data_IF_624555103468
#
_entry.id   IF_624555103468
#
_cell.length_a   1.000
_cell.length_b   1.000
_cell.length_c   1.000
_cell.angle_alpha   90.00
_cell.angle_beta   90.00
_cell.angle_gamma   90.00
#
_symmetry.space_group_name_H-M   'P 1'
#
loop_
_entity.id
_entity.type
_entity.pdbx_description
1 polymer ?
#
# COMPACT_ATOMS: atom_id res chain seq x y z
N UNK A 1 -16.61 -13.38 -23.04
CA UNK A 1 -16.14 -12.32 -22.17
C UNK A 1 -15.55 -11.39 -23.01
N UNK A 2 -15.81 -9.98 -22.55
CA UNK A 2 -15.49 -8.78 -22.61
C UNK A 2 -14.03 -8.37 -22.05
N UNK A 3 -12.69 -8.46 -22.77
CA UNK A 3 -11.63 -8.22 -22.45
C UNK A 3 -12.27 -6.44 -21.76
N UNK A 4 -12.52 -6.55 -20.76
CA UNK A 4 -12.22 -5.08 -19.81
C UNK A 4 -11.09 -4.51 -20.19
N UNK A 5 -10.57 -3.44 -21.27
CA UNK A 5 -9.33 -2.82 -21.62
C UNK A 5 -9.40 -2.13 -20.02
N UNK A 6 -8.22 -2.63 -19.54
CA UNK A 6 -7.90 -1.60 -18.59
C UNK A 6 -7.62 -0.14 -19.06
N UNK A 7 -7.73 0.69 -18.18
CA UNK A 7 -8.31 2.28 -18.86
C UNK A 7 -6.76 3.12 -18.31
N UNK A 8 -5.92 2.56 -18.38
CA UNK A 8 -4.65 3.63 -17.41
C UNK A 8 -3.22 1.82 -17.46
N UNK A 9 -2.00 2.18 -17.62
CA UNK A 9 -1.21 1.65 -18.08
C UNK A 9 -0.94 0.25 -16.99
N UNK A 10 -0.45 -0.57 -17.12
CA UNK A 10 0.24 -1.78 -16.70
C UNK A 10 0.64 -1.75 -14.89
N UNK A 11 0.19 -2.42 -14.28
CA UNK A 11 0.51 -1.92 -12.55
C UNK A 11 0.81 -2.88 -11.69
N UNK A 12 1.51 -3.28 -11.09
CA UNK A 12 1.83 -4.51 -10.25
C UNK A 12 1.58 -3.41 -8.68
N UNK A 13 1.09 -4.64 -7.79
CA UNK A 13 0.88 -4.09 -6.15
C UNK A 13 1.81 -4.37 -5.18
N UNK A 14 2.53 -3.77 -4.71
CA UNK A 14 3.24 -4.20 -3.18
C UNK A 14 2.11 -3.98 -1.88
N UNK A 15 2.10 -4.99 -1.44
CA UNK A 15 1.53 -4.85 -0.29
C UNK A 15 2.61 -4.68 0.86
N UNK A 16 2.87 -3.87 1.35
CA UNK A 16 3.47 -3.00 2.87
C UNK A 16 3.50 -3.47 3.94
N UNK A 17 4.23 -4.69 4.25
CA UNK A 17 4.08 -5.30 5.67
C UNK A 17 5.25 -5.52 6.80
N UNK A 18 6.09 -5.03 5.99
CA UNK A 18 7.09 -4.99 6.53
C UNK A 18 7.59 -4.29 7.94
N UNK A 19 6.55 -3.96 8.35
CA UNK A 19 6.48 -3.31 9.99
C UNK A 19 6.88 -3.80 11.36
N UNK A 20 7.79 -3.72 12.26
CA UNK A 20 7.83 -4.40 13.45
C UNK A 20 6.83 -4.74 14.04
N UNK A 21 5.71 -4.59 14.06
CA UNK A 21 4.25 -4.49 14.75
C UNK A 21 4.23 -4.34 16.29
N UNK A 22 5.29 -3.54 16.88
CA UNK A 22 5.82 -3.82 18.30
C UNK A 22 4.23 -2.92 19.26
N UNK A 23 3.63 -2.04 18.68
CA UNK A 23 2.51 -1.63 19.48
C UNK A 23 0.94 -2.97 19.42
N UNK A 24 1.20 -3.60 18.26
CA UNK A 24 0.70 -5.26 18.24
C UNK A 24 1.27 -6.45 18.78
N UNK A 25 2.14 -6.71 19.25
CA UNK A 25 3.04 -7.72 20.20
C UNK A 25 3.93 -8.36 19.13
N UNK A 26 3.96 -7.64 18.15
CA UNK A 26 4.68 -8.45 16.82
C UNK A 26 3.47 -9.39 16.05
N UNK A 27 2.49 -8.68 16.30
CA UNK A 27 1.69 -9.93 15.51
C UNK A 27 1.70 -9.54 14.05
N UNK A 28 1.42 -10.08 13.41
CA UNK A 28 1.65 -9.75 11.90
C UNK A 28 0.14 -9.44 11.43
N UNK A 29 0.09 -8.05 11.01
CA UNK A 29 -1.31 -7.40 11.09
C UNK A 29 -2.25 -7.97 9.35
N UNK A 30 -1.48 -8.58 8.45
CA UNK A 30 -1.79 -8.92 7.31
C UNK A 30 -2.53 -9.86 7.53
N UNK A 31 -2.18 -11.15 8.27
CA UNK A 31 -3.07 -12.18 8.61
C UNK A 31 -4.27 -11.99 9.68
N UNK A 32 -4.45 -10.83 10.37
CA UNK A 32 -5.49 -10.42 11.14
C UNK A 32 -6.58 -10.22 10.34
N UNK A 33 -7.75 -10.99 11.23
CA UNK A 33 -8.94 -10.58 10.44
C UNK A 33 -9.16 -8.88 10.56
N UNK A 34 -9.77 -8.14 9.45
CA UNK A 34 -10.27 -7.31 9.50
C UNK A 34 -11.72 -7.13 8.51
N UNK A 35 -12.85 -6.84 9.32
CA UNK A 35 -14.34 -7.14 8.53
C UNK A 35 -14.54 -8.37 8.42
N UNK A 36 -14.27 -9.41 9.21
CA UNK A 36 -14.60 -10.84 9.64
C UNK A 36 -13.77 -11.54 8.15
N UNK A 37 -12.56 -10.85 7.62
CA UNK A 37 -11.94 -11.62 5.91
C UNK A 37 -10.61 -11.38 7.14
N UNK A 38 -9.40 -12.33 6.71
CA UNK A 38 -7.93 -12.13 6.77
C UNK A 38 -7.78 -10.58 5.65
N UNK A 39 -6.70 -9.98 6.05
CA UNK A 39 -6.50 -8.78 5.67
C UNK A 39 -5.60 -8.81 4.41
N UNK A 40 -5.02 -10.41 3.87
CA UNK A 40 -4.23 -10.64 2.82
C UNK A 40 -5.22 -10.95 1.89
N UNK A 41 -6.31 -11.72 2.40
CA UNK A 41 -7.11 -11.98 1.33
C UNK A 41 -8.06 -10.65 0.62
N UNK A 42 -8.24 -9.87 1.98
CA UNK A 42 -8.99 -8.73 1.12
C UNK A 42 -8.50 -8.05 0.44
N UNK A 43 -7.51 -7.97 0.85
CA UNK A 43 -6.20 -6.47 -0.42
C UNK A 43 -6.30 -7.16 -1.71
N UNK A 44 -5.64 -8.57 -1.55
CA UNK A 44 -6.00 -9.43 -3.15
C UNK A 44 -6.80 -9.65 -3.72
N UNK A 45 -8.16 -9.96 -2.83
CA UNK A 45 -9.60 -9.41 -3.60
C UNK A 45 -9.85 -8.23 -4.65
N UNK A 46 -9.34 -7.22 -4.09
CA UNK A 46 -9.88 -6.11 -3.83
C UNK A 46 -8.94 -5.70 -5.73
N UNK A 47 -7.72 -6.06 -5.96
CA UNK A 47 -6.73 -5.67 -6.34
C UNK A 47 -6.43 -6.65 -7.82
N UNK A 48 -6.94 -7.77 -7.75
CA UNK A 48 -6.36 -8.99 -8.26
C UNK A 48 -6.77 -8.71 -9.68
N UNK A 49 -7.92 -8.52 -10.13
CA UNK A 49 -8.38 -8.19 -11.68
C UNK A 49 -7.94 -7.06 -12.03
N UNK A 50 -7.04 -6.02 -11.42
CA UNK A 50 -6.96 -4.42 -11.95
C UNK A 50 -5.27 -4.65 -11.72
N UNK A 51 -4.40 -5.66 -11.39
CA UNK A 51 -3.13 -5.63 -11.48
C UNK A 51 -2.61 -6.72 -12.18
N UNK A 52 -1.39 -6.58 -12.28
CA UNK A 52 -0.34 -7.44 -13.42
C UNK A 52 -0.01 -8.91 -12.45
N UNK A 53 0.87 -8.45 -11.13
CA UNK A 53 1.09 -9.01 -10.28
C UNK A 53 0.81 -8.37 -8.99
N UNK A 54 0.66 -9.33 -7.73
CA UNK A 54 0.96 -9.25 -6.29
C UNK A 54 1.83 -9.31 -5.24
N UNK A 55 2.63 -8.44 -5.14
CA UNK A 55 3.52 -8.96 -4.36
C UNK A 55 3.83 -8.39 -2.98
N UNK A 56 4.37 -8.62 -1.73
CA UNK A 56 4.59 -8.69 -0.22
C UNK A 56 5.85 -8.62 0.52
N UNK A 57 5.99 -7.06 0.54
CA UNK A 57 7.10 -6.71 1.34
C UNK A 57 6.67 -6.87 2.99
N UNK A 58 7.40 -8.17 3.20
CA UNK A 58 7.58 -8.52 4.32
C UNK A 58 9.16 -9.29 5.22
N UNK A 59 9.16 -9.26 6.00
CA UNK A 59 10.78 -9.93 6.37
C UNK A 59 10.42 -11.41 7.21
N UNK A 60 9.13 -11.43 7.10
CA UNK A 60 8.55 -13.36 7.64
C UNK A 60 7.43 -13.71 6.52
N UNK A 61 7.04 -14.78 7.55
CA UNK A 61 5.68 -15.72 6.83
C UNK A 61 5.64 -15.94 5.66
N UNK A 62 6.42 -16.01 4.84
CA UNK A 62 6.27 -16.04 3.28
C UNK A 62 5.39 -17.06 2.99
N UNK A 63 5.92 -18.12 3.20
CA UNK A 63 5.24 -19.58 3.34
C UNK A 63 3.87 -19.68 3.50
N UNK A 64 3.49 -18.75 4.51
CA UNK A 64 2.13 -18.46 5.00
C UNK A 64 1.26 -17.59 3.96
N UNK A 65 1.98 -16.91 3.88
CA UNK A 65 1.32 -16.03 2.01
C UNK A 65 1.09 -16.69 0.71
N UNK A 66 1.82 -17.63 0.40
CA UNK A 66 2.31 -18.21 -0.21
C UNK A 66 0.50 -19.36 -0.82
N UNK A 67 0.37 -19.91 1.07
CA UNK A 67 -0.63 -20.91 1.43
C UNK A 67 -1.90 -20.20 1.34
N UNK A 68 -1.91 -18.99 1.44
CA UNK A 68 -3.31 -18.27 1.40
C UNK A 68 -3.71 -17.66 0.02
N UNK A 69 -2.71 -17.64 -0.40
CA UNK A 69 -2.83 -16.70 -1.81
C UNK A 69 -1.67 -17.21 -2.65
N UNK A 70 -1.92 -18.45 -3.27
CA UNK A 70 -1.15 -18.93 -4.46
C UNK A 70 -1.02 -17.49 -5.69
N UNK A 71 0.64 -17.93 -5.71
CA UNK A 71 0.44 -16.95 -7.03
C UNK A 71 1.17 -15.49 -6.68
N UNK A 72 1.42 -15.20 -5.20
CA UNK A 72 1.47 -13.99 -4.93
C UNK A 72 3.07 -14.19 -4.62
N UNK A 73 4.23 -13.28 -4.52
CA UNK A 73 5.44 -13.32 -4.50
C UNK A 73 5.66 -12.48 -3.34
N UNK A 74 6.89 -12.26 -2.86
CA UNK A 74 7.25 -11.72 -1.54
C UNK A 74 8.92 -11.35 -1.50
N UNK A 75 8.91 -10.82 -0.61
CA UNK A 75 10.15 -10.04 -0.89
C UNK A 75 10.56 -9.44 0.77
N UNK A 76 12.03 -9.03 1.08
CA UNK A 76 12.39 -8.37 2.30
C UNK A 76 13.32 -6.70 1.82
N UNK A 77 13.36 -6.05 2.49
CA UNK A 77 13.71 -4.76 2.15
C UNK A 77 15.62 -5.46 1.63
N UNK A 78 16.02 -4.10 0.90
CA UNK A 78 17.40 -4.55 0.36
C UNK A 78 18.18 -4.38 1.92
N UNK A 79 17.79 -3.76 2.98
CA UNK A 79 18.74 -3.47 3.75
C UNK A 79 17.97 -3.78 5.22
N UNK A 80 18.47 -4.32 6.20
CA UNK A 80 18.22 -4.82 7.43
C UNK A 80 18.20 -3.40 8.27
N UNK A 81 17.19 -3.59 9.19
CA UNK A 81 17.19 -2.59 10.12
C UNK A 81 15.89 -1.76 9.87
N UNK A 82 14.54 -2.10 9.36
CA UNK A 82 13.39 -1.86 9.27
C UNK A 82 13.10 -0.05 9.22
N UNK A 83 13.91 0.56 8.09
CA UNK A 83 14.38 1.45 8.09
C UNK A 83 12.57 2.35 7.33
N UNK A 84 11.70 1.98 7.80
CA UNK A 84 10.43 2.83 7.23
C UNK A 84 9.63 2.14 6.15
N UNK A 85 9.00 2.48 5.49
CA UNK A 85 7.77 2.62 4.25
C UNK A 85 9.05 2.93 2.92
N UNK A 86 9.44 3.89 3.05
CA UNK A 86 10.35 4.09 2.06
C UNK A 86 11.04 3.51 1.73
N UNK A 87 11.72 2.56 2.74
CA UNK A 87 12.87 1.10 2.02
C UNK A 87 12.21 0.20 1.26
N UNK A 88 10.96 0.14 1.86
CA UNK A 88 9.89 -1.01 1.15
C UNK A 88 9.44 -0.73 -0.28
N UNK A 89 9.36 0.47 -0.76
CA UNK A 89 8.92 1.43 -1.72
C UNK A 89 10.05 1.32 -2.71
N UNK A 90 11.49 1.37 -2.20
CA UNK A 90 12.70 1.24 -2.89
C UNK A 90 12.99 -0.07 -2.92
N UNK A 91 12.71 -0.86 -2.47
CA UNK A 91 13.16 -2.33 -2.33
C UNK A 91 12.38 -3.15 -3.94
N UNK A 92 10.99 -2.32 -3.69
CA UNK A 92 10.39 -3.26 -5.07
C UNK A 92 10.74 -3.23 -5.95
N UNK A 93 11.65 -2.15 -6.46
CA UNK A 93 11.85 -1.70 -8.12
C UNK A 93 13.05 -2.78 -8.30
N UNK A 94 13.55 -4.01 -7.40
CA UNK A 94 14.45 -4.65 -7.98
C UNK A 94 13.75 -5.68 -8.31
N UNK A 95 12.47 -5.99 -7.81
CA UNK A 95 11.55 -7.35 -8.46
C UNK A 95 10.80 -7.02 -9.34
N UNK A 96 9.75 -6.06 -9.17
CA UNK A 96 8.41 -5.67 -9.64
C UNK A 96 9.06 -5.27 -11.47
N UNK A 97 8.25 -5.81 -12.89
CA UNK A 97 8.81 -5.09 -13.97
C UNK A 97 7.88 -4.14 -14.66
N UNK A 98 6.77 -3.69 -14.19
CA UNK A 98 5.88 -3.00 -14.53
C UNK A 98 6.94 -1.37 -13.99
N UNK A 99 6.00 -0.20 -15.12
CA UNK A 99 6.98 0.97 -14.73
C UNK A 99 5.99 1.36 -13.74
N UNK A 100 4.91 0.96 -13.20
CA UNK A 100 3.98 1.45 -11.98
C UNK A 100 3.77 0.72 -10.82
N UNK A 101 3.56 1.38 -9.81
CA UNK A 101 3.63 0.30 -8.67
C UNK A 101 2.46 0.97 -7.46
N UNK A 102 1.94 -0.09 -8.08
CA UNK A 102 0.44 0.63 -6.30
C UNK A 102 1.20 0.19 -4.94
N UNK A 103 1.33 0.74 -3.94
CA UNK A 103 1.99 0.35 -2.59
C UNK A 103 0.76 0.51 -2.04
N UNK A 104 0.53 -0.32 -1.30
CA UNK A 104 -0.64 -0.61 -0.40
C UNK A 104 -0.76 -1.11 1.32
N UNK A 105 -0.24 -0.41 2.25
CA UNK A 105 -0.19 -0.74 3.64
C UNK A 105 -0.81 -1.66 3.94
N UNK A 106 -0.45 -2.80 4.73
CA UNK A 106 -0.98 -3.66 5.09
C UNK A 106 -2.43 -3.69 6.42
N UNK A 107 -1.96 -2.32 6.88
CA UNK A 107 -2.96 -1.98 7.91
C UNK A 107 -4.36 -1.17 7.42
N UNK A 108 -4.29 -0.85 6.26
CA UNK A 108 -5.28 0.19 6.05
C UNK A 108 -6.78 -0.63 5.93
N UNK A 109 -8.07 0.01 6.71
CA UNK A 109 -9.31 -0.19 6.80
C UNK A 109 -10.25 -0.10 6.04
N UNK A 110 -9.98 1.05 5.39
CA UNK A 110 -10.53 1.17 3.78
C UNK A 110 -9.97 1.12 2.34
N UNK A 111 -10.30 0.77 1.19
CA UNK A 111 -9.69 0.80 0.33
C UNK A 111 -10.77 1.32 -0.48
N UNK A 112 -10.73 2.69 -1.03
CA UNK A 112 -11.45 3.58 -1.88
C UNK A 112 -12.01 2.82 -3.26
N UNK A 113 -13.16 2.59 -3.86
CA UNK A 113 -13.88 2.65 -4.94
C UNK A 113 -13.19 3.21 -5.98
N UNK A 114 -12.51 2.72 -7.09
CA UNK A 114 -11.61 3.43 -8.17
C UNK A 114 -10.68 3.95 -7.83
N UNK A 115 -9.76 3.80 -6.88
CA UNK A 115 -8.14 3.91 -6.32
C UNK A 115 -7.65 4.14 -7.03
N UNK A 116 -7.18 3.06 -8.03
CA UNK A 116 -6.39 2.99 -8.79
C UNK A 116 -5.92 3.89 -10.19
N UNK A 117 -7.60 4.08 -10.98
CA UNK A 117 -7.75 4.50 -11.93
C UNK A 117 -7.95 6.16 -11.39
N UNK A 118 -8.14 6.46 -10.25
CA UNK A 118 -8.27 7.95 -9.89
C UNK A 118 -6.34 8.50 -9.56
N UNK A 119 -5.87 7.29 -8.96
CA UNK A 119 -4.07 7.85 -8.71
C UNK A 119 -3.77 7.93 -10.25
N UNK A 120 -3.75 6.76 -11.34
CA UNK A 120 -3.36 6.77 -12.54
C UNK A 120 -3.73 8.20 -13.13
N UNK A 121 -4.92 8.84 -12.95
CA UNK A 121 -5.78 10.11 -13.20
C UNK A 121 -5.14 11.20 -12.87
N UNK A 122 -4.73 11.13 -11.60
CA UNK A 122 -3.28 12.33 -11.20
C UNK A 122 -2.37 12.75 -11.54
N UNK A 123 -1.87 11.39 -12.05
CA UNK A 123 -0.40 11.37 -12.69
C UNK A 123 -0.64 11.63 -13.75
N UNK A 124 -1.58 11.41 -14.80
CA UNK A 124 -1.86 11.89 -15.95
C UNK A 124 -2.05 13.31 -16.59
N UNK A 125 -2.68 13.67 -15.13
CA UNK A 125 -2.87 15.21 -15.38
C UNK A 125 -1.87 16.16 -14.75
N UNK A 126 -0.80 15.61 -14.11
CA UNK A 126 0.87 16.39 -13.70
C UNK A 126 1.56 16.00 -14.53
N UNK A 127 2.18 15.86 -15.41
CA UNK A 127 2.94 15.07 -15.95
C UNK A 127 4.51 14.88 -15.08
N UNK A 128 4.83 16.45 -14.48
CA UNK A 128 6.17 16.26 -13.25
C UNK A 128 5.95 15.15 -12.56
N UNK A 129 4.78 15.24 -12.45
CA UNK A 129 4.55 13.66 -10.58
C UNK A 129 5.04 13.10 -10.96
N UNK A 130 5.43 12.19 -9.85
CA UNK A 130 6.04 11.11 -10.26
C UNK A 130 5.86 10.37 -8.91
N UNK A 131 4.67 10.59 -8.34
CA UNK A 131 4.23 9.60 -7.57
C UNK A 131 2.47 10.55 -7.35
N UNK A 132 1.44 9.64 -7.01
CA UNK A 132 0.37 10.03 -6.15
C UNK A 132 0.30 8.59 -5.09
N UNK A 133 -0.38 9.96 -4.08
CA UNK A 133 -0.77 8.78 -3.21
C UNK A 133 -2.28 9.42 -2.48
N UNK A 134 -3.11 8.92 -1.88
CA UNK A 134 -4.33 8.33 -0.93
C UNK A 134 -4.89 9.44 0.10
N UNK A 135 -5.44 10.58 -0.22
CA UNK A 135 -5.90 11.20 0.69
C UNK A 135 -7.49 10.92 1.04
N UNK A 136 -7.60 10.53 2.41
CA UNK A 136 -8.82 10.70 3.04
C UNK A 136 -9.68 11.33 3.91
N UNK A 137 -10.96 12.32 3.80
CA UNK A 137 -10.88 13.18 4.45
C UNK A 137 -10.10 14.00 5.03
N UNK A 138 -9.37 14.92 4.39
CA UNK A 138 -8.16 15.71 4.37
C UNK A 138 -7.01 14.80 4.97
N UNK A 139 -6.98 13.36 4.92
CA UNK A 139 -5.55 12.76 5.78
C UNK A 139 -5.17 12.47 4.87
N UNK A 140 -3.46 12.30 4.67
CA UNK A 140 -2.66 11.96 3.44
C UNK A 140 -2.13 10.36 4.38
N UNK A 141 -2.92 9.59 3.06
CA UNK A 141 -2.10 8.38 3.53
C UNK A 141 -0.30 7.67 2.58
N UNK A 142 0.24 8.87 2.85
CA UNK A 142 1.28 8.30 2.04
C UNK A 142 1.73 7.01 1.68
N UNK A 143 1.69 5.91 2.62
CA UNK A 143 2.08 4.66 2.33
C UNK A 143 1.15 4.13 1.05
N UNK A 144 -0.18 4.56 1.05
CA UNK A 144 -1.08 4.16 0.38
C UNK A 144 -1.05 5.04 -0.93
N UNK A 145 -0.16 4.77 -2.08
CA UNK A 145 0.42 5.44 -3.15
C UNK A 145 0.39 4.71 -4.20
N UNK A 146 1.05 5.10 -5.72
CA UNK A 146 0.88 4.74 -7.19
C UNK A 146 2.30 5.58 -6.95
N UNK A 147 3.32 4.91 -7.88
CA UNK A 147 4.59 5.58 -7.82
C UNK A 147 5.40 5.07 -9.17
N UNK A 148 5.79 6.19 -10.03
CA UNK A 148 6.55 5.79 -11.75
C UNK A 148 7.62 5.08 -10.74
N UNK A 149 8.36 4.23 -11.84
CA UNK A 149 10.12 4.17 -11.65
C UNK A 149 10.99 4.85 -12.02
N UNK A 150 10.46 5.73 -12.61
CA UNK A 150 11.37 7.16 -12.69
C UNK A 150 11.75 8.17 -11.41
N UNK A 151 11.03 7.45 -10.14
CA UNK A 151 10.93 7.96 -8.94
C UNK A 151 11.80 7.85 -8.08
N UNK A 152 13.12 6.45 -8.71
CA UNK A 152 14.07 5.66 -7.89
C UNK A 152 15.17 6.41 -7.80
N UNK A 153 15.68 7.35 -8.42
CA UNK A 153 16.61 8.33 -7.52
C UNK A 153 16.69 9.03 -6.72
N UNK A 154 15.29 9.54 -6.80
CA UNK A 154 15.03 11.03 -5.58
C UNK A 154 15.06 9.84 -4.55
N UNK A 155 14.26 8.20 -4.64
CA UNK A 155 13.96 7.56 -3.31
C UNK A 155 15.39 7.38 -2.91
N UNK A 156 16.73 6.81 -3.72
CA UNK A 156 17.80 6.60 -3.43
C UNK A 156 18.75 7.38 -2.89
N UNK A 157 18.39 8.87 -3.14
CA UNK A 157 18.89 10.08 -2.74
C UNK A 157 18.26 10.35 -1.27
N UNK A 158 17.37 10.26 -0.81
CA UNK A 158 16.24 9.99 0.25
C UNK A 158 16.92 9.25 1.43
N UNK A 159 17.33 7.89 1.01
CA UNK A 159 17.61 7.04 1.49
C UNK A 159 19.31 6.72 1.66
N UNK A 160 19.90 7.25 1.23
CA UNK A 160 21.46 7.71 0.87
C UNK A 160 21.45 8.63 1.94
N UNK A 161 20.97 9.89 2.22
CA UNK A 161 20.79 11.24 3.30
C UNK A 161 20.09 10.54 4.71
N UNK A 162 19.43 8.98 5.19
CA UNK A 162 19.01 8.89 6.01
C UNK A 162 17.88 9.81 6.06
N UNK A 163 16.72 10.52 5.11
CA UNK A 163 15.92 11.13 4.94
C UNK A 163 14.31 10.09 5.15
N UNK A 164 14.19 9.58 6.19
CA UNK A 164 13.03 8.51 6.18
C UNK A 164 11.40 9.35 5.98
N UNK A 165 11.52 10.54 5.97
CA UNK A 165 9.83 10.93 5.83
C UNK A 165 9.19 10.74 4.31
N UNK A 166 8.43 10.08 3.96
CA UNK A 166 7.73 9.79 3.04
C UNK A 166 6.82 11.47 2.81
N UNK A 167 6.42 11.99 3.45
CA UNK A 167 6.12 13.46 3.39
C UNK A 167 7.43 13.93 2.76
N UNK A 168 8.54 13.99 3.20
CA UNK A 168 9.71 15.32 2.74
C UNK A 168 9.58 14.28 0.98
N UNK A 169 10.16 13.11 0.92
CA UNK A 169 10.04 12.06 -0.55
C UNK A 169 9.38 12.60 -1.24
N UNK A 170 7.86 12.55 -1.34
CA UNK A 170 6.37 13.27 -1.93
C UNK A 170 7.20 14.42 -2.31
N UNK A 171 6.84 15.12 -1.39
CA UNK A 171 7.22 16.82 -1.98
C UNK A 171 8.37 16.72 -3.53
N UNK A 172 9.29 15.94 -3.14
CA UNK A 172 10.41 15.97 -4.46
C UNK A 172 10.15 15.84 -5.21
N UNK A 173 8.97 14.19 -5.16
CA UNK A 173 8.70 13.59 -6.02
C UNK A 173 7.47 14.66 -6.99
N UNK A 174 6.85 15.68 -6.73
CA UNK A 174 5.88 16.57 -7.21
C UNK A 174 4.57 15.60 -6.71
N UNK A 175 4.59 14.53 -6.03
CA UNK A 175 3.56 13.72 -5.90
C UNK A 175 1.86 14.76 -5.51
N UNK A 176 0.87 14.07 -6.26
CA UNK A 176 -0.53 14.51 -6.28
C UNK A 176 -1.29 13.39 -5.34
N UNK A 177 -2.72 14.34 -4.38
CA UNK A 177 -3.23 13.96 -3.87
C UNK A 177 -4.41 13.09 -5.02
N UNK A 178 -5.04 12.35 -4.48
CA UNK A 178 -6.09 11.71 -4.72
C UNK A 178 -7.16 11.31 -3.49
N UNK A 179 -7.91 13.07 -3.75
CA UNK A 179 -8.95 12.99 -2.33
C UNK A 179 -10.11 12.12 -2.43
N UNK A 180 -10.28 11.39 -1.62
CA UNK A 180 -11.67 10.43 -1.10
C UNK A 180 -12.20 11.11 0.09
N UNK A 181 -13.82 11.24 0.28
CA UNK A 181 -14.45 11.14 1.43
C UNK A 181 -15.34 9.59 1.70
N UNK A 182 -15.20 9.69 2.90
CA UNK A 182 -15.67 8.51 3.31
C UNK A 182 -16.31 9.20 5.10
N UNK A 183 -17.49 9.44 5.04
CA UNK A 183 -17.79 9.69 6.55
C UNK A 183 -18.04 8.74 7.96
N UNK A 184 -17.94 7.28 7.30
CA UNK A 184 -18.36 6.56 8.15
C UNK A 184 -17.09 5.84 8.82
N UNK A 185 -15.63 6.58 8.29
CA UNK A 185 -14.32 5.79 8.83
C UNK A 185 -13.91 6.57 9.92
N UNK A 186 -14.16 5.53 11.05
CA UNK A 186 -13.40 5.93 12.44
C UNK A 186 -11.51 5.67 11.84
N UNK A 187 -11.24 4.48 11.81
CA UNK A 187 -10.08 4.73 11.40
C UNK A 187 -9.36 4.27 10.10
N UNK A 188 -8.28 5.31 9.69
CA UNK A 188 -7.80 5.01 8.38
C UNK A 188 -6.67 3.82 8.15
N UNK A 189 -6.28 3.55 9.83
CA UNK A 189 -5.40 2.12 9.95
C UNK A 189 -5.44 1.81 10.78
N UNK A 190 -4.78 0.11 11.45
CA UNK A 190 -4.99 0.00 12.43
C UNK A 190 -3.37 -0.36 12.90
N UNK A 191 -3.08 0.33 14.55
CA UNK A 191 -2.00 0.22 14.95
C UNK A 191 -1.77 -0.28 16.23
N UNK A 192 -2.79 -0.52 16.54
CA UNK A 192 -2.42 -1.15 17.99
C UNK A 192 -3.94 -2.64 18.00
N UNK A 193 -3.34 -3.24 19.42
CA UNK A 193 -4.58 -4.45 19.62
C UNK A 193 -6.00 -3.69 20.03
N UNK A 194 -6.37 -2.90 20.64
CA UNK A 194 -7.12 -1.71 21.12
C UNK A 194 -7.86 -1.68 19.66
N UNK A 195 -6.97 -1.07 18.88
CA UNK A 195 -7.69 -0.23 17.60
C UNK A 195 -8.33 -1.61 16.84
N UNK A 196 -7.44 -2.47 16.80
CA UNK A 196 -7.99 -3.75 16.38
C UNK A 196 -9.41 -4.20 16.57
N UNK A 197 -9.68 -3.80 18.05
CA UNK A 197 -10.76 -4.70 18.75
C UNK A 197 -12.14 -3.59 18.71
N UNK A 198 -11.50 -2.28 18.89
CA UNK A 198 -13.11 -1.68 18.67
C UNK A 198 -13.31 -1.47 16.95
N UNK A 199 -12.25 -1.49 15.91
CA UNK A 199 -12.49 -1.47 14.58
C UNK A 199 -13.42 -2.72 14.69
N UNK A 200 -13.11 -4.05 14.68
CA UNK A 200 -14.64 -4.92 14.79
C UNK A 200 -15.50 -4.86 15.51
N UNK A 201 -15.62 -3.84 16.69
CA UNK A 201 -16.78 -3.82 17.39
C UNK A 201 -18.02 -2.77 16.90
N UNK A 202 -17.50 -1.94 15.82
CA UNK A 202 -17.60 -1.21 15.38
C UNK A 202 -18.47 -1.35 14.10
N UNK A 203 -18.53 -2.30 13.08
CA UNK A 203 -18.48 -3.32 12.56
C UNK A 203 -20.22 -3.58 12.78
N UNK A 204 -20.51 -3.89 13.84
CA UNK A 204 -21.83 -4.99 14.75
C UNK A 204 -22.68 -3.47 14.67
N UNK A 205 -22.38 -2.48 15.06
CA UNK A 205 -23.34 -1.59 15.27
C UNK A 205 -23.99 -1.30 14.51
N UNK A 206 -25.77 -1.19 14.54
CA UNK A 206 -26.64 -0.88 13.30
C UNK A 206 -26.08 1.01 12.84
N UNK A 207 -26.41 0.33 10.94
CA UNK A 207 -25.60 1.50 10.38
C UNK A 207 -27.38 2.64 10.52
#
# INVERSE_FOLDING_TARGET
>A
MTIQTLRYPTTELVILAGGQARRMNGINKLLQKFDDQIQLLKLHQCFKSRVSHVWINSHRDHAIYQTLVPYVSSFSDDQAGFLGPLMGIKSAWSHVSADYVLFVPCDVTYIPTKVLSRLHRALARHPSAKAAYVEINNVALYPFCLVHRSSLPILEHHLLFKQRSLKACFQDLHAQAASFQNRALFFHSINSLDELQQHRQLQYLPK
#
